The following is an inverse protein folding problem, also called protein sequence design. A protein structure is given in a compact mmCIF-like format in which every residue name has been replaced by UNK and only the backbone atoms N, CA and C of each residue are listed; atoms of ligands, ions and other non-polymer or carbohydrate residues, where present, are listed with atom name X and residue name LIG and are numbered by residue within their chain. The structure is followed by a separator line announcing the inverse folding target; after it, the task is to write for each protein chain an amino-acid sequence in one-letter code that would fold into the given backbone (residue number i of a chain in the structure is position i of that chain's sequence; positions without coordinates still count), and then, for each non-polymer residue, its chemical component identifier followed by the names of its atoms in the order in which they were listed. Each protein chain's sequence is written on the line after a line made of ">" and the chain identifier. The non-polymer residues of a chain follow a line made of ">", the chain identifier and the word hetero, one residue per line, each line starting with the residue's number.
data_IF_317845704218
#
_entry.id   IF_317845704218
#
_cell.length_a   1.000
_cell.length_b   1.000
_cell.length_c   1.000
_cell.angle_alpha   90.00
_cell.angle_beta   90.00
_cell.angle_gamma   90.00
#
_symmetry.space_group_name_H-M   'P 1'
#
loop_
_entity.id
_entity.type
_entity.pdbx_description
1 polymer ?
#
# COMPACT_ATOMS: atom_id res chain seq x y z
N UNK A 1 19.42 -17.82 14.21
CA UNK A 1 18.39 -16.76 15.15
C UNK A 1 17.40 -16.86 14.89
N UNK A 2 16.48 -17.16 15.90
CA UNK A 2 15.24 -17.25 15.67
C UNK A 2 14.21 -16.05 15.41
N UNK A 3 13.28 -15.97 14.25
CA UNK A 3 12.50 -14.89 13.84
C UNK A 3 11.34 -14.54 14.98
N UNK A 4 11.27 -13.35 15.33
CA UNK A 4 10.46 -13.46 16.17
C UNK A 4 9.64 -12.15 15.46
N UNK A 5 8.01 -12.86 15.69
CA UNK A 5 7.22 -12.07 14.91
C UNK A 5 6.46 -10.20 15.37
N UNK A 6 7.38 -9.49 16.01
CA UNK A 6 6.67 -8.47 16.87
C UNK A 6 5.21 -7.70 16.34
N UNK A 7 4.40 -8.13 16.43
CA UNK A 7 3.57 -7.06 16.35
C UNK A 7 3.27 -6.29 16.62
N UNK A 8 4.29 -5.26 17.44
CA UNK A 8 4.22 -3.82 17.29
C UNK A 8 4.09 -3.06 15.92
N UNK A 9 2.94 -3.14 15.43
CA UNK A 9 2.83 -2.32 14.09
C UNK A 9 1.88 -0.88 14.23
N UNK A 10 3.11 0.22 15.34
CA UNK A 10 3.05 1.50 15.01
C UNK A 10 3.00 1.63 13.47
N UNK A 11 1.57 2.17 13.11
CA UNK A 11 0.78 2.43 11.95
C UNK A 11 1.81 3.68 11.28
N UNK A 12 2.68 2.93 9.91
CA UNK A 12 2.81 3.67 9.55
C UNK A 12 2.46 4.63 9.02
N UNK A 13 2.20 6.23 9.01
CA UNK A 13 2.14 7.22 9.01
C UNK A 13 2.48 7.13 7.06
N UNK A 14 1.09 6.51 6.82
CA UNK A 14 0.96 6.75 5.25
C UNK A 14 1.04 7.65 4.25
N UNK A 15 1.32 8.88 4.53
CA UNK A 15 1.20 10.16 4.00
C UNK A 15 2.92 10.18 3.50
N UNK A 16 4.21 9.52 3.64
CA UNK A 16 5.26 9.74 3.53
C UNK A 16 5.61 9.06 2.72
N UNK A 17 5.08 7.73 1.81
CA UNK A 17 5.14 7.17 0.16
C UNK A 17 4.86 7.88 -0.58
N UNK A 18 3.78 8.80 -0.46
CA UNK A 18 3.00 9.25 -1.65
C UNK A 18 3.72 10.38 -1.78
N UNK A 19 3.92 11.37 -0.67
CA UNK A 19 4.45 12.71 -0.72
C UNK A 19 5.56 13.44 -2.08
N UNK A 20 6.26 12.46 -2.59
CA UNK A 20 7.43 12.65 -3.78
C UNK A 20 6.17 12.77 -5.39
N UNK A 21 5.12 12.15 -5.04
CA UNK A 21 4.03 12.00 -6.32
C UNK A 21 3.16 13.20 -5.83
N UNK A 22 2.99 13.34 -5.08
CA UNK A 22 2.02 14.55 -4.36
C UNK A 22 2.42 16.07 -4.89
N UNK A 23 3.88 16.41 -4.66
CA UNK A 23 5.27 17.10 -4.63
C UNK A 23 5.46 17.29 -6.13
N UNK A 24 5.23 16.67 -6.79
CA UNK A 24 5.49 16.49 -8.50
C UNK A 24 4.12 16.78 -9.28
N UNK A 25 3.08 16.04 -8.57
CA UNK A 25 1.41 16.20 -9.29
C UNK A 25 1.05 17.64 -8.70
N UNK A 26 1.51 18.45 -7.99
CA UNK A 26 0.85 19.74 -7.13
C UNK A 26 1.98 20.65 -8.09
N UNK A 27 3.39 20.14 -8.47
CA UNK A 27 4.35 21.17 -9.38
C UNK A 27 3.62 21.14 -10.76
N UNK A 28 3.57 20.04 -11.17
CA UNK A 28 2.56 20.28 -12.13
C UNK A 28 1.36 21.45 -12.73
N UNK A 29 0.31 21.11 -11.81
CA UNK A 29 -1.14 22.23 -11.79
C UNK A 29 -0.85 23.29 -11.29
N UNK A 30 0.16 23.84 -10.80
CA UNK A 30 0.18 25.09 -10.65
C UNK A 30 1.36 24.99 -11.83
N UNK A 31 2.33 24.94 -12.53
CA UNK A 31 2.39 25.26 -13.53
C UNK A 31 1.60 25.41 -15.01
N UNK A 32 0.46 24.54 -15.01
CA UNK A 32 -0.30 24.46 -15.85
C UNK A 32 -1.55 25.77 -15.72
N UNK A 33 -1.71 26.05 -14.63
CA UNK A 33 -2.49 27.25 -13.96
C UNK A 33 -2.11 28.12 -13.21
N UNK A 34 -1.05 28.55 -13.70
CA UNK A 34 -0.26 29.82 -12.95
C UNK A 34 -1.06 30.78 -12.96
N UNK A 35 -1.77 31.35 -14.00
CA UNK A 35 -3.01 32.53 -13.64
C UNK A 35 -3.78 32.02 -12.85
N UNK A 36 -4.15 30.90 -11.87
CA UNK A 36 -5.24 30.82 -11.14
C UNK A 36 -4.40 29.70 -10.27
N UNK A 37 -3.97 29.72 -9.07
CA UNK A 37 -3.63 28.68 -8.03
C UNK A 37 -4.71 27.79 -7.62
N UNK A 38 -6.36 28.48 -7.31
CA UNK A 38 -7.31 27.68 -6.62
C UNK A 38 -7.62 26.79 -7.78
N UNK A 39 -7.60 27.31 -8.78
CA UNK A 39 -7.83 25.94 -9.97
C UNK A 39 -6.67 24.70 -9.68
N UNK A 40 -5.60 25.16 -10.07
CA UNK A 40 -4.56 24.66 -9.61
C UNK A 40 -4.66 23.43 -8.75
N UNK A 41 -5.25 24.00 -7.24
CA UNK A 41 -5.38 23.12 -5.72
C UNK A 41 -6.79 22.18 -6.33
N UNK A 42 -7.32 22.33 -6.79
CA UNK A 42 -9.08 22.03 -7.25
C UNK A 42 -8.07 20.27 -8.36
N UNK A 43 -7.47 21.00 -9.10
CA UNK A 43 -6.97 19.82 -10.34
C UNK A 43 -6.08 18.73 -9.53
N UNK A 44 -4.99 18.90 -8.58
CA UNK A 44 -4.55 18.58 -7.65
C UNK A 44 -4.91 17.87 -7.06
N UNK A 45 -6.34 18.08 -6.15
CA UNK A 45 -7.54 17.26 -5.23
C UNK A 45 -8.12 16.38 -6.33
N UNK A 46 -8.71 16.82 -6.56
CA UNK A 46 -9.37 16.10 -8.00
C UNK A 46 -8.54 14.62 -8.73
N UNK A 47 -7.28 15.10 -8.98
CA UNK A 47 -6.33 13.64 -9.38
C UNK A 47 -6.28 12.97 -8.59
N UNK A 48 -5.54 13.26 -6.74
CA UNK A 48 -4.60 12.44 -5.97
C UNK A 48 -5.46 12.11 -4.49
N UNK A 49 -6.84 12.84 -4.31
CA UNK A 49 -8.07 12.20 -3.78
C UNK A 49 -8.30 10.97 -3.98
N UNK A 50 -8.81 10.49 -5.00
CA UNK A 50 -9.60 9.48 -5.17
C UNK A 50 -8.35 8.02 -5.29
N UNK A 51 -7.57 8.16 -5.59
CA UNK A 51 -6.25 7.14 -5.57
C UNK A 51 -5.64 7.09 -4.55
N UNK A 52 -5.58 8.21 -3.39
CA UNK A 52 -5.08 8.01 -2.15
C UNK A 52 -6.18 7.30 -1.30
N UNK A 53 -7.13 7.55 -1.48
CA UNK A 53 -8.53 7.24 -0.56
C UNK A 53 -8.74 5.44 -1.11
N UNK A 54 -8.71 5.27 -2.48
CA UNK A 54 -8.48 3.73 -2.62
C UNK A 54 -6.90 3.00 -1.96
N UNK A 55 -6.65 3.57 -1.76
CA UNK A 55 -5.42 2.95 -1.04
C UNK A 55 -5.35 2.51 0.61
N UNK A 56 -6.11 4.01 0.46
CA UNK A 56 -6.74 3.95 2.80
C UNK A 56 -7.75 2.51 2.55
N UNK A 57 -8.88 2.78 1.73
CA UNK A 57 -9.79 1.84 1.70
C UNK A 57 -9.39 0.53 1.58
N UNK A 58 -8.47 0.16 0.74
CA UNK A 58 -7.65 -1.44 0.52
C UNK A 58 -7.19 -1.52 1.75
N UNK A 59 -6.34 -0.69 2.61
CA UNK A 59 -5.29 -1.39 3.66
C UNK A 59 -6.08 -1.34 4.67
N UNK A 60 -7.52 -1.15 4.36
CA UNK A 60 -8.89 -1.30 5.81
C UNK A 60 -9.36 -2.58 5.68
N UNK A 61 -9.89 -2.82 4.25
CA UNK A 61 -10.11 -4.17 4.02
C UNK A 61 -9.57 -5.06 3.97
N UNK A 62 -7.99 -5.31 3.43
CA UNK A 62 -7.18 -6.46 2.90
C UNK A 62 -5.87 -5.41 3.56
N UNK A 63 -5.52 -5.47 4.74
CA UNK A 63 -4.41 -4.19 5.07
C UNK A 63 -3.23 -5.41 4.61
N UNK A 64 -1.49 -4.83 4.17
CA UNK A 64 -0.58 -5.45 3.52
C UNK A 64 0.25 -6.04 4.47
N UNK A 65 -0.24 -6.15 6.21
CA UNK A 65 0.50 -7.17 7.07
C UNK A 65 -0.67 -8.73 7.41
N UNK A 66 -1.42 -8.93 5.88
CA UNK A 66 -1.78 -10.31 6.32
C UNK A 66 -1.21 -11.42 6.67
N UNK A 67 0.35 -11.47 5.71
CA UNK A 67 1.15 -12.76 6.02
C UNK A 67 1.38 -12.38 7.40
N UNK A 68 2.04 -11.25 7.93
CA UNK A 68 2.44 -10.83 9.24
C UNK A 68 1.11 -11.36 10.34
N UNK A 69 0.18 -11.49 10.32
CA UNK A 69 -1.19 -11.77 11.08
C UNK A 69 -1.43 -13.33 10.74
N UNK A 70 -1.23 -14.28 9.94
CA UNK A 70 -1.12 -15.39 9.88
C UNK A 70 0.08 -15.99 10.38
N UNK A 71 1.21 -15.37 10.27
CA UNK A 71 2.37 -15.89 10.95
C UNK A 71 2.19 -15.77 12.86
N UNK A 72 1.25 -15.01 12.84
CA UNK A 72 1.33 -14.75 14.68
C UNK A 72 0.02 -15.43 15.19
N UNK A 73 -0.84 -15.89 14.21
CA UNK A 73 -2.13 -16.27 14.68
C UNK A 73 -1.49 -17.62 14.63
N UNK A 74 -0.47 -18.12 14.00
CA UNK A 74 -0.09 -19.74 13.74
C UNK A 74 1.17 -19.83 15.07
N UNK A 75 2.13 -18.84 15.39
CA UNK A 75 2.81 -18.85 16.20
C UNK A 75 2.52 -18.48 17.45
N UNK A 76 1.45 -17.61 17.37
CA UNK A 76 1.71 -17.55 18.96
C UNK A 76 2.12 -15.98 19.18
N UNK A 77 3.20 -15.10 18.78
CA UNK A 77 4.13 -14.56 18.95
C UNK A 77 5.62 -15.25 19.53
N UNK A 78 5.45 -16.67 19.16
CA UNK A 78 6.58 -17.41 19.40
C UNK A 78 7.49 -17.33 18.33
N UNK A 79 8.86 -17.30 19.07
CA UNK A 79 10.42 -17.49 17.94
C UNK A 79 10.33 -18.69 17.43
N UNK A 80 10.60 -18.58 16.06
CA UNK A 80 10.38 -19.97 14.97
C UNK A 80 12.14 -20.13 14.06
N UNK A 81 12.39 -20.77 13.74
CA UNK A 81 13.73 -21.06 12.81
C UNK A 81 13.67 -20.62 11.77
N UNK A 82 12.45 -21.27 11.02
CA UNK A 82 12.74 -20.90 9.43
C UNK A 82 10.79 -20.60 9.10
N UNK A 83 10.93 -19.28 8.04
CA UNK A 83 9.37 -19.59 7.88
C UNK A 83 8.29 -20.46 7.27
N UNK A 84 9.28 -21.21 6.46
CA UNK A 84 8.53 -22.88 5.64
C UNK A 84 8.26 -23.82 7.13
N UNK A 85 8.30 -23.62 8.67
CA UNK A 85 7.99 -23.65 10.01
C UNK A 85 6.35 -23.46 9.66
N UNK A 86 6.28 -22.48 9.31
CA UNK A 86 4.75 -21.82 9.74
C UNK A 86 3.83 -21.90 8.21
N UNK A 87 4.51 -21.44 7.56
CA UNK A 87 3.95 -20.75 6.04
C UNK A 87 5.07 -21.46 5.14
N UNK A 88 4.38 -22.18 3.85
CA UNK A 88 4.77 -22.69 2.98
C UNK A 88 5.18 -21.59 1.70
N UNK A 89 5.74 -21.27 0.58
CA UNK A 89 6.02 -20.05 -0.33
C UNK A 89 4.81 -19.97 -1.49
N UNK A 90 4.02 -21.44 -1.23
CA UNK A 90 2.57 -21.14 -1.90
C UNK A 90 1.79 -20.30 -1.63
N UNK A 91 1.60 -20.71 -0.06
CA UNK A 91 0.34 -20.14 0.55
C UNK A 91 0.71 -18.89 0.48
N UNK A 92 2.44 -18.06 1.03
CA UNK A 92 2.50 -16.68 1.00
C UNK A 92 2.35 -15.76 0.10
N UNK A 93 2.52 -16.71 -1.74
CA UNK A 93 2.26 -16.21 -3.03
C UNK A 93 0.45 -16.44 -2.78
N UNK A 94 -0.30 -16.92 -2.39
CA UNK A 94 -1.62 -16.88 -2.77
C UNK A 94 -1.99 -15.48 -1.80
N UNK A 95 -1.83 -15.19 -1.09
CA UNK A 95 -1.99 -14.31 0.39
C UNK A 95 -1.54 -13.14 -0.24
N UNK A 96 -0.61 -12.66 -1.11
CA UNK A 96 0.17 -11.61 -1.75
C UNK A 96 -0.70 -11.40 -2.85
N UNK A 97 -0.97 -12.14 -3.38
CA UNK A 97 -1.94 -12.51 -4.65
C UNK A 97 -2.81 -12.13 -4.59
N UNK A 98 -3.79 -12.24 -3.53
CA UNK A 98 -5.19 -11.72 -3.45
C UNK A 98 -4.85 -10.29 -2.67
N UNK A 99 -3.61 -9.81 -2.27
CA UNK A 99 -3.91 -8.20 -2.02
C UNK A 99 -3.57 -7.52 -3.46
N UNK A 100 -2.76 -7.52 -4.33
CA UNK A 100 -2.05 -7.50 -5.06
C UNK A 100 -3.41 -6.75 -6.02
N UNK A 101 -4.36 -8.02 -6.04
CA UNK A 101 -5.27 -7.34 -7.03
C UNK A 101 -6.39 -6.93 -6.31
N UNK A 102 -6.52 -6.92 -4.93
CA UNK A 102 -7.61 -6.15 -3.88
C UNK A 102 -7.08 -4.83 -3.91
N UNK A 103 -5.79 -4.54 -3.70
CA UNK A 103 -4.68 -3.29 -3.80
C UNK A 103 -4.80 -2.84 -4.98
N UNK A 104 -4.70 -2.73 -6.09
CA UNK A 104 -5.13 -2.51 -7.88
C UNK A 104 -3.91 -2.31 -7.78
N UNK A 105 -2.53 -2.81 -7.76
CA UNK A 105 -1.36 -2.95 -7.68
C UNK A 105 -1.56 -3.99 -8.72
N UNK A 106 -2.02 -4.76 -9.46
CA UNK A 106 -2.18 -6.15 -10.36
C UNK A 106 -1.58 -5.32 -11.73
N UNK A 107 -0.31 -5.83 -12.28
CA UNK A 107 0.57 -5.73 -13.47
C UNK A 107 -0.76 -5.07 -14.74
N UNK A 108 -2.03 -5.63 -14.66
CA UNK A 108 -2.90 -5.43 -16.35
C UNK A 108 -3.53 -4.09 -15.67
N UNK A 109 -3.95 -3.91 -14.47
CA UNK A 109 -5.13 -2.78 -13.94
C UNK A 109 -3.94 -1.76 -14.09
N UNK A 110 -2.68 -1.93 -13.48
CA UNK A 110 -1.92 -0.67 -13.91
C UNK A 110 -1.29 -0.24 -15.31
N UNK A 111 -0.98 -1.51 -16.31
CA UNK A 111 -0.92 -1.06 -17.85
C UNK A 111 -1.75 -0.70 -18.50
N UNK A 112 -3.35 -0.84 -17.90
CA UNK A 112 -4.65 -0.25 -18.55
C UNK A 112 -4.69 1.34 -18.02
N UNK A 113 -4.05 1.71 -17.08
CA UNK A 113 -4.49 3.12 -17.05
C UNK A 113 -3.01 3.84 -17.19
N UNK A 114 -2.25 3.33 -18.03
CA UNK A 114 -0.86 3.91 -18.76
C UNK A 114 -1.60 4.15 -19.75
N UNK A 115 -2.12 3.64 -20.50
CA UNK A 115 -2.46 3.96 -22.34
C UNK A 115 -3.85 4.80 -22.06
#
# INVERSE_FOLDING_TARGET
>A
MPIRCSLRCRAASRSGAFAPLDARCLADQLARHADDPRVALRAYEAERLPATTQVVLTNRRAPPDAILREVFERTGDQPFDRIEDVMSQAEMLAITSGYKRVAGYDLDSLRARRG
#
